data_IF_689800531862
#
_entry.id   IF_689800531862
#
_cell.length_a   1.000
_cell.length_b   1.000
_cell.length_c   1.000
_cell.angle_alpha   90.00
_cell.angle_beta   90.00
_cell.angle_gamma   90.00
#
_symmetry.space_group_name_H-M   'P 1'
#
loop_
_entity.id
_entity.type
_entity.pdbx_description
1 polymer ?
#
# COMPACT_ATOMS: atom_id res chain seq x y z
N UNK A 1 -36.35 -23.74 -42.94
CA UNK A 1 -35.94 -22.30 -43.08
C UNK A 1 -36.65 -21.68 -41.86
N UNK A 2 -36.09 -21.01 -40.44
CA UNK A 2 -36.01 -19.72 -39.93
C UNK A 2 -35.16 -19.93 -39.13
N UNK A 3 -34.27 -19.00 -38.62
CA UNK A 3 -33.41 -18.68 -38.08
C UNK A 3 -33.99 -17.93 -36.91
N UNK A 4 -33.79 -17.59 -35.68
CA UNK A 4 -33.97 -16.28 -35.35
C UNK A 4 -33.19 -15.64 -34.22
N UNK A 5 -32.10 -14.70 -34.68
CA UNK A 5 -31.76 -13.71 -33.59
C UNK A 5 -32.41 -13.06 -32.40
N UNK A 6 -32.16 -13.10 -31.56
CA UNK A 6 -32.62 -11.70 -30.92
C UNK A 6 -31.25 -11.48 -30.15
N UNK A 7 -30.99 -10.30 -30.25
CA UNK A 7 -29.54 -9.09 -29.53
C UNK A 7 -30.30 -8.06 -29.46
N UNK A 8 -29.93 -7.50 -27.93
CA UNK A 8 -30.31 -5.69 -27.67
C UNK A 8 -31.05 -5.55 -27.01
N UNK A 9 -31.02 -5.35 -25.64
CA UNK A 9 -31.47 -4.66 -24.94
C UNK A 9 -30.70 -4.61 -22.94
N UNK A 10 -29.67 -3.92 -23.40
CA UNK A 10 -28.93 -3.42 -22.58
C UNK A 10 -28.29 -1.85 -22.73
N UNK A 11 -29.19 -1.22 -22.66
CA UNK A 11 -29.11 0.50 -22.51
C UNK A 11 -29.85 1.89 -21.97
N UNK A 12 -30.97 1.09 -21.19
CA UNK A 12 -31.94 1.90 -20.47
C UNK A 12 -31.53 2.10 -19.01
N UNK A 13 -30.74 1.19 -18.34
CA UNK A 13 -30.28 1.21 -16.91
C UNK A 13 -29.48 2.21 -16.73
N UNK A 14 -28.16 2.86 -17.40
CA UNK A 14 -27.66 3.32 -16.88
C UNK A 14 -28.23 4.97 -17.14
N UNK A 15 -28.55 5.59 -18.38
CA UNK A 15 -29.14 6.87 -18.26
C UNK A 15 -30.27 7.22 -16.74
N UNK A 16 -30.74 6.15 -16.07
CA UNK A 16 -31.85 6.26 -15.09
C UNK A 16 -31.16 6.48 -14.26
N UNK A 17 -29.91 5.45 -13.53
CA UNK A 17 -28.96 6.05 -12.35
C UNK A 17 -28.48 6.74 -12.56
N UNK A 18 -27.93 7.35 -13.54
CA UNK A 18 -27.27 8.87 -13.77
C UNK A 18 -28.43 10.08 -13.50
N UNK A 19 -29.92 9.85 -13.92
CA UNK A 19 -30.28 10.97 -13.68
C UNK A 19 -30.81 10.67 -12.10
N UNK A 20 -30.94 9.88 -11.29
CA UNK A 20 -30.84 9.65 -9.80
C UNK A 20 -29.74 10.00 -9.30
N UNK A 21 -28.81 9.82 -9.18
CA UNK A 21 -27.54 10.19 -8.89
C UNK A 21 -27.22 12.27 -8.90
N UNK A 22 -27.67 12.67 -10.16
CA UNK A 22 -27.68 14.03 -10.19
C UNK A 22 -28.71 14.57 -9.03
N UNK A 23 -30.09 13.97 -9.17
CA UNK A 23 -31.33 14.44 -8.18
C UNK A 23 -30.56 14.14 -7.00
N UNK A 24 -29.91 13.80 -6.74
CA UNK A 24 -29.39 13.30 -5.29
C UNK A 24 -28.19 14.46 -4.65
N UNK A 25 -26.83 14.88 -6.35
CA UNK A 25 -26.38 15.75 -5.64
C UNK A 25 -27.36 17.08 -4.99
N UNK A 26 -28.32 17.26 -6.24
CA UNK A 26 -28.62 19.08 -6.49
C UNK A 26 -29.40 19.09 -5.14
N UNK A 27 -30.25 18.03 -4.70
CA UNK A 27 -30.94 18.18 -2.61
C UNK A 27 -29.73 18.21 -1.97
N UNK A 28 -28.88 18.12 -1.94
CA UNK A 28 -27.36 17.85 -0.82
C UNK A 28 -26.66 19.57 -1.39
N UNK A 29 -27.20 20.03 -2.41
CA UNK A 29 -25.90 21.48 -2.86
C UNK A 29 -26.97 22.15 -1.81
N UNK A 30 -28.31 22.20 -2.19
CA UNK A 30 -29.21 22.79 -1.80
C UNK A 30 -29.28 23.31 -0.04
N UNK A 31 -29.21 22.11 0.40
CA UNK A 31 -29.30 21.60 1.80
C UNK A 31 -28.22 22.67 2.90
N UNK A 32 -27.01 22.21 2.07
CA UNK A 32 -25.41 22.77 2.56
C UNK A 32 -25.31 24.85 2.06
N UNK A 33 -26.13 25.37 1.13
CA UNK A 33 -25.55 26.11 0.84
C UNK A 33 -26.82 26.91 0.54
N UNK A 34 -27.29 27.19 1.50
CA UNK A 34 -28.79 27.93 1.28
C UNK A 34 -29.35 29.09 0.26
N UNK A 35 -30.40 29.08 -0.12
CA UNK A 35 -30.50 29.62 -1.19
C UNK A 35 -29.93 31.13 -1.35
N UNK A 36 -29.04 31.53 -2.61
CA UNK A 36 -28.66 33.04 -2.95
C UNK A 36 -27.71 32.68 -3.51
N UNK A 37 -27.68 31.91 -5.11
CA UNK A 37 -27.42 32.66 -6.50
C UNK A 37 -27.49 32.05 -7.55
N UNK A 38 -28.27 32.64 -8.40
CA UNK A 38 -28.96 32.69 -9.80
C UNK A 38 -28.00 31.86 -10.93
N UNK A 39 -28.12 31.27 -11.38
CA UNK A 39 -27.84 30.63 -12.20
C UNK A 39 -26.69 31.08 -13.97
N UNK A 40 -25.65 31.21 -13.75
CA UNK A 40 -24.82 31.67 -14.56
C UNK A 40 -24.31 30.38 -14.89
N UNK A 41 -24.86 30.09 -16.27
CA UNK A 41 -24.52 28.82 -17.00
C UNK A 41 -22.77 29.05 -17.24
N UNK A 42 -21.91 28.26 -16.47
CA UNK A 42 -20.55 28.04 -16.32
C UNK A 42 -20.33 27.07 -17.28
N UNK A 43 -20.13 27.13 -18.34
CA UNK A 43 -19.94 26.84 -19.58
C UNK A 43 -17.47 26.14 -19.14
N UNK A 44 -17.65 25.11 -18.77
CA UNK A 44 -16.30 24.98 -18.48
C UNK A 44 -14.98 24.95 -19.83
N UNK A 45 -14.75 26.70 -20.08
CA UNK A 45 -13.78 26.94 -20.81
C UNK A 45 -12.73 26.52 -20.46
N UNK A 46 -12.00 26.11 -20.69
CA UNK A 46 -10.88 24.96 -20.43
C UNK A 46 -10.22 26.73 -20.57
N UNK A 47 -9.48 27.58 -19.56
CA UNK A 47 -8.77 28.63 -19.48
C UNK A 47 -7.40 28.27 -19.80
N UNK A 48 -7.11 28.63 -21.22
CA UNK A 48 -5.50 28.26 -21.24
C UNK A 48 -4.55 28.78 -20.24
N UNK A 49 -3.82 27.99 -19.66
CA UNK A 49 -2.88 28.33 -18.80
C UNK A 49 -1.94 29.67 -18.85
N UNK A 50 -2.28 31.07 -18.32
CA UNK A 50 -1.23 31.60 -18.35
C UNK A 50 -0.08 31.04 -18.45
N UNK A 51 0.79 31.84 -18.96
CA UNK A 51 2.05 30.88 -19.42
C UNK A 51 2.72 31.60 -17.94
N UNK A 52 2.62 30.81 -16.89
CA UNK A 52 3.38 30.74 -15.73
C UNK A 52 4.61 30.61 -15.47
N UNK A 53 5.62 31.21 -15.33
CA UNK A 53 6.76 30.47 -15.13
C UNK A 53 6.83 29.07 -14.26
N UNK A 54 7.78 28.12 -15.27
CA UNK A 54 7.93 27.12 -14.70
C UNK A 54 9.00 26.86 -13.67
N UNK A 55 8.61 26.04 -13.12
CA UNK A 55 9.79 25.96 -11.97
C UNK A 55 11.23 25.16 -12.59
N UNK A 56 11.91 26.20 -13.36
CA UNK A 56 13.18 25.61 -13.81
C UNK A 56 14.44 25.85 -12.96
N UNK A 57 14.25 26.01 -11.51
CA UNK A 57 15.19 26.13 -10.56
C UNK A 57 14.74 24.94 -8.82
N UNK A 58 15.27 24.54 -8.76
CA UNK A 58 15.44 24.10 -7.21
C UNK A 58 16.20 22.74 -7.31
N UNK A 59 16.16 22.83 -5.70
CA UNK A 59 17.15 21.35 -6.04
C UNK A 59 16.38 20.16 -5.25
N UNK A 60 15.20 20.55 -4.99
CA UNK A 60 14.12 19.23 -4.68
C UNK A 60 13.92 19.34 -2.79
N UNK A 61 13.93 18.63 -2.58
CA UNK A 61 13.35 18.35 -0.85
C UNK A 61 14.55 17.17 -0.71
N UNK A 62 15.15 17.29 0.57
CA UNK A 62 16.14 16.11 0.93
C UNK A 62 15.65 15.09 1.61
N UNK A 63 15.87 13.94 1.76
CA UNK A 63 15.18 13.04 2.12
C UNK A 63 15.95 11.88 3.72
N UNK A 64 16.47 12.88 4.32
CA UNK A 64 17.69 12.46 5.25
C UNK A 64 16.39 11.78 6.42
N UNK A 65 16.88 11.01 6.94
CA UNK A 65 15.87 10.50 8.59
C UNK A 65 16.71 11.78 9.19
N UNK A 66 15.36 11.92 10.22
CA UNK A 66 15.59 12.70 11.07
C UNK A 66 16.47 12.44 11.88
N UNK A 67 17.16 13.35 12.64
CA UNK A 67 18.47 12.66 13.86
C UNK A 67 17.66 12.45 15.05
N UNK A 68 17.37 11.02 15.75
CA UNK A 68 16.82 10.59 16.84
C UNK A 68 16.93 10.94 18.08
N UNK A 69 18.46 11.50 18.15
CA UNK A 69 18.54 11.89 19.48
C UNK A 69 18.31 13.41 19.90
N UNK A 70 18.92 14.18 18.47
CA UNK A 70 18.49 15.77 18.19
C UNK A 70 16.87 15.58 18.85
N UNK A 71 16.02 15.18 18.03
CA UNK A 71 14.81 15.38 18.22
C UNK A 71 14.12 14.95 19.41
N UNK A 72 14.71 14.18 20.17
CA UNK A 72 14.52 13.51 21.48
C UNK A 72 15.28 14.58 22.51
N UNK A 73 16.36 15.44 22.28
CA UNK A 73 16.24 16.48 23.07
C UNK A 73 15.38 17.71 23.07
N UNK A 74 14.97 17.79 21.88
CA UNK A 74 13.73 18.99 21.26
C UNK A 74 12.93 18.90 22.03
N UNK A 75 12.06 17.85 22.18
CA UNK A 75 11.42 17.30 22.76
C UNK A 75 11.42 17.67 24.26
N UNK A 76 11.98 17.23 24.59
CA UNK A 76 12.41 17.02 26.32
C UNK A 76 12.49 18.38 26.44
N UNK A 77 12.95 19.63 26.05
CA UNK A 77 13.41 20.78 25.86
C UNK A 77 12.00 21.56 25.93
N UNK A 78 11.36 21.00 24.83
CA UNK A 78 9.87 21.62 24.63
C UNK A 78 9.02 21.43 25.82
N UNK A 79 9.18 20.47 25.91
CA UNK A 79 7.89 19.84 27.19
C UNK A 79 8.33 20.81 28.34
N UNK A 80 9.25 20.62 28.81
CA UNK A 80 9.78 21.39 30.19
C UNK A 80 9.40 22.85 30.22
N UNK A 81 9.42 23.72 29.05
CA UNK A 81 9.04 25.03 28.94
C UNK A 81 7.20 25.21 28.74
N UNK A 82 6.61 23.80 28.90
CA UNK A 82 5.25 23.64 28.35
C UNK A 82 5.02 24.01 26.90
N UNK A 83 5.24 24.28 25.91
CA UNK A 83 5.73 24.05 24.89
C UNK A 83 5.33 22.34 24.08
N UNK A 84 4.00 21.72 24.31
CA UNK A 84 3.59 20.69 24.14
C UNK A 84 3.09 20.11 22.80
N UNK A 85 3.04 21.67 21.71
CA UNK A 85 2.77 20.78 20.19
C UNK A 85 4.16 20.87 19.44
N UNK A 86 5.47 21.45 19.96
CA UNK A 86 6.38 21.36 19.26
C UNK A 86 7.37 20.21 20.51
N UNK A 87 6.99 19.84 21.62
CA UNK A 87 7.14 18.83 21.99
C UNK A 87 6.70 17.35 21.32
N UNK A 88 5.13 17.20 21.15
CA UNK A 88 4.75 16.28 20.19
C UNK A 88 5.07 16.33 18.93
N UNK A 89 5.59 17.18 18.01
CA UNK A 89 6.17 17.12 17.16
C UNK A 89 7.27 16.47 16.98
N UNK A 90 8.42 16.92 17.72
CA UNK A 90 9.96 16.47 18.01
C UNK A 90 10.29 15.15 18.41
N UNK A 91 8.48 14.99 19.54
CA UNK A 91 8.89 13.24 19.24
C UNK A 91 8.62 12.44 17.77
N UNK A 92 7.75 13.16 17.25
CA UNK A 92 7.23 12.38 16.14
C UNK A 92 8.18 12.31 14.89
N UNK A 93 8.89 13.34 14.93
CA UNK A 93 10.06 13.32 14.04
C UNK A 93 11.27 12.28 14.52
N UNK A 94 11.18 11.89 15.70
CA UNK A 94 12.52 10.77 16.43
C UNK A 94 11.90 9.84 16.41
N UNK A 95 10.53 9.58 15.84
CA UNK A 95 10.12 8.09 16.06
C UNK A 95 9.99 7.78 14.69
N UNK A 96 9.51 8.75 13.37
CA UNK A 96 10.18 8.40 12.19
C UNK A 96 12.02 8.29 11.63
N UNK A 97 12.67 9.05 12.57
CA UNK A 97 13.97 8.53 12.24
C UNK A 97 14.09 6.96 12.89
N UNK A 98 13.53 6.90 14.15
CA UNK A 98 13.67 5.28 14.03
C UNK A 98 13.19 4.00 13.15
N UNK A 99 11.93 4.77 12.62
CA UNK A 99 11.59 3.47 11.34
C UNK A 99 12.42 3.38 10.31
N UNK A 100 12.76 4.83 10.34
CA UNK A 100 13.85 5.15 9.21
C UNK A 100 15.09 4.26 9.10
N UNK A 101 15.59 4.35 10.49
CA UNK A 101 16.81 2.87 10.29
C UNK A 101 16.34 1.54 10.07
N UNK A 102 15.30 1.31 11.10
CA UNK A 102 14.84 0.23 11.01
C UNK A 102 14.46 -0.34 9.92
N UNK A 103 13.90 0.36 8.80
CA UNK A 103 13.56 0.40 7.70
C UNK A 103 15.07 0.08 6.26
N UNK A 104 15.83 1.26 6.63
CA UNK A 104 17.49 0.99 6.00
C UNK A 104 17.81 -0.80 6.37
N UNK A 105 18.20 -1.07 7.71
CA UNK A 105 18.73 -2.53 7.78
C UNK A 105 17.72 -3.28 7.39
N UNK A 106 16.19 -3.16 7.12
CA UNK A 106 15.51 -4.33 6.50
C UNK A 106 15.96 -4.25 5.02
N UNK A 107 16.04 -3.39 4.64
CA UNK A 107 16.62 -3.75 2.73
C UNK A 107 17.84 -4.08 2.79
N UNK A 108 18.84 -3.84 3.79
CA UNK A 108 20.28 -4.17 3.44
C UNK A 108 20.39 -5.56 4.00
N UNK A 109 19.25 -5.97 4.44
CA UNK A 109 19.08 -7.59 4.52
C UNK A 109 18.44 -8.42 3.62
N UNK A 110 17.72 -7.51 2.48
CA UNK A 110 17.29 -8.29 1.50
C UNK A 110 18.33 -8.82 0.59
N UNK A 111 18.06 -9.50 -0.41
CA UNK A 111 18.94 -10.44 -1.65
C UNK A 111 19.42 -8.87 -2.41
N UNK A 112 20.11 -9.21 -2.67
CA UNK A 112 20.87 -8.51 -4.24
C UNK A 112 20.05 -8.83 -5.58
N UNK A 113 19.85 -10.42 -5.48
CA UNK A 113 18.97 -10.98 -6.34
C UNK A 113 18.31 -12.33 -5.85
N UNK A 114 16.92 -12.17 -6.59
CA UNK A 114 16.20 -13.53 -6.29
C UNK A 114 16.37 -14.53 -7.40
N UNK A 115 16.21 -15.13 -7.35
CA UNK A 115 15.69 -16.16 -8.85
C UNK A 115 16.31 -16.01 -10.17
N UNK A 116 17.63 -14.90 -9.80
CA UNK A 116 18.50 -14.11 -11.14
C UNK A 116 17.76 -12.99 -11.31
N UNK A 117 16.24 -12.46 -10.69
CA UNK A 117 15.59 -11.52 -10.81
C UNK A 117 16.79 -10.07 -10.45
N UNK A 118 17.22 -9.38 -10.73
CA UNK A 118 18.18 -8.19 -9.82
C UNK A 118 17.17 -7.05 -8.88
N UNK A 119 17.79 -6.38 -8.04
CA UNK A 119 16.95 -5.68 -7.05
C UNK A 119 16.99 -4.10 -8.44
N UNK A 120 15.74 -3.81 -7.79
CA UNK A 120 15.96 -2.06 -8.61
C UNK A 120 16.13 -1.14 -7.77
N UNK A 121 16.68 -0.67 -7.06
CA UNK A 121 17.17 0.39 -6.06
C UNK A 121 16.49 1.35 -6.16
N UNK A 122 16.28 2.32 -7.17
CA UNK A 122 15.19 3.30 -7.75
C UNK A 122 13.86 3.11 -6.68
N UNK A 123 13.76 2.31 -6.59
CA UNK A 123 12.11 1.35 -6.07
C UNK A 123 12.29 0.79 -4.90
N UNK A 124 13.30 1.20 -4.08
CA UNK A 124 13.51 0.72 -3.03
C UNK A 124 12.74 1.93 -2.30
N UNK A 125 11.96 1.53 -0.96
CA UNK A 125 11.01 2.41 -0.04
C UNK A 125 10.54 2.42 1.02
N UNK A 126 10.97 3.12 2.14
CA UNK A 126 10.66 3.02 3.03
C UNK A 126 9.76 4.27 3.72
N UNK A 127 8.69 3.74 4.53
CA UNK A 127 7.30 5.01 4.39
C UNK A 127 7.20 4.88 6.11
N UNK A 128 7.20 5.02 6.54
CA UNK A 128 6.10 5.80 8.01
C UNK A 128 4.60 6.10 8.34
N UNK A 129 4.06 5.28 8.53
CA UNK A 129 2.29 5.73 8.09
C UNK A 129 2.07 6.55 9.34
N UNK A 130 3.01 7.03 10.48
CA UNK A 130 2.53 7.90 11.61
C UNK A 130 1.58 9.26 11.91
N UNK A 131 0.72 8.44 11.08
CA UNK A 131 -0.64 9.38 11.21
C UNK A 131 -1.64 8.44 10.91
N UNK A 132 -1.84 8.18 12.53
CA UNK A 132 -3.71 7.68 12.54
C UNK A 132 -3.57 5.69 12.44
N UNK A 133 -2.24 5.31 12.27
CA UNK A 133 -1.76 3.86 11.86
C UNK A 133 -0.17 3.99 12.37
N UNK A 134 -0.26 2.92 13.73
CA UNK A 134 1.26 2.79 13.79
C UNK A 134 1.83 1.67 12.68
N UNK A 135 2.84 2.19 12.18
CA UNK A 135 3.45 1.08 11.08
C UNK A 135 4.79 1.88 9.96
N UNK A 136 5.28 0.86 10.13
CA UNK A 136 6.47 0.92 8.58
C UNK A 136 6.40 0.02 7.79
N UNK A 137 6.29 0.86 6.52
CA UNK A 137 6.16 0.08 5.19
C UNK A 137 7.96 -0.19 4.73
N UNK A 138 7.96 -1.61 4.26
CA UNK A 138 9.67 -1.19 3.33
C UNK A 138 9.55 -2.57 2.01
N UNK A 139 9.24 -1.43 1.16
CA UNK A 139 9.48 -1.88 -0.08
C UNK A 139 10.84 -2.13 -1.40
N UNK A 140 10.89 -3.38 -1.46
CA UNK A 140 11.75 -3.38 -2.47
C UNK A 140 11.51 -4.07 -3.69
N UNK A 141 11.45 -3.55 -5.58
CA UNK A 141 11.23 -4.10 -6.54
C UNK A 141 12.77 -5.42 -7.00
N UNK A 142 12.27 -6.44 -7.52
CA UNK A 142 13.29 -6.90 -8.34
C UNK A 142 12.82 -7.51 -9.90
N UNK A 143 13.42 -7.03 -10.59
CA UNK A 143 13.00 -7.21 -12.26
C UNK A 143 14.00 -7.98 -13.26
N UNK A 144 13.64 -8.68 -13.64
CA UNK A 144 14.40 -9.46 -15.24
C UNK A 144 13.97 -10.03 -15.87
N UNK A 145 14.47 -10.26 -16.59
CA UNK A 145 13.41 -11.26 -18.17
C UNK A 145 11.96 -11.75 -18.37
N UNK A 146 11.01 -10.31 -18.71
CA UNK A 146 9.74 -9.90 -18.13
C UNK A 146 9.07 -10.45 -16.92
N UNK A 147 10.00 -10.83 -15.99
CA UNK A 147 9.29 -11.05 -14.32
C UNK A 147 9.95 -10.05 -13.35
N UNK A 148 8.66 -9.34 -12.80
CA UNK A 148 8.96 -8.85 -11.63
C UNK A 148 8.93 -9.31 -10.25
N UNK A 149 8.92 -9.04 -9.11
CA UNK A 149 8.93 -9.36 -8.21
C UNK A 149 9.35 -8.66 -6.98
N UNK A 150 7.73 -7.90 -6.73
CA UNK A 150 7.61 -6.93 -5.73
C UNK A 150 7.90 -7.15 -3.81
N UNK A 151 8.89 -7.09 -3.29
CA UNK A 151 8.22 -7.18 -1.45
C UNK A 151 8.17 -6.39 -0.81
N UNK A 152 7.27 -6.13 -0.05
CA UNK A 152 6.53 -5.63 1.15
C UNK A 152 6.18 -6.15 2.29
N UNK A 153 7.49 -5.23 3.33
CA UNK A 153 7.35 -5.67 4.38
C UNK A 153 6.74 -4.62 5.34
N UNK A 154 5.83 -4.92 6.32
CA UNK A 154 5.60 -4.02 7.82
C UNK A 154 4.71 -4.25 8.83
N UNK A 155 4.77 -3.43 9.73
CA UNK A 155 4.46 -3.82 10.87
C UNK A 155 2.83 -3.07 10.94
N UNK A 156 2.08 -3.27 9.95
CA UNK A 156 1.05 -2.58 9.94
C UNK A 156 -0.50 -3.66 10.22
N UNK A 157 -0.85 -2.89 11.21
CA UNK A 157 -2.07 -3.74 12.34
C UNK A 157 -3.38 -3.83 10.87
N UNK A 158 -3.63 -2.70 9.95
CA UNK A 158 -4.65 -3.00 8.98
C UNK A 158 -4.15 -4.07 7.71
N UNK A 159 -3.03 -3.81 7.25
CA UNK A 159 -3.07 -5.09 6.42
C UNK A 159 -2.86 -6.80 7.06
N UNK A 160 -2.58 -6.87 8.02
CA UNK A 160 -3.02 -7.93 9.22
C UNK A 160 -4.21 -8.34 9.12
N UNK A 161 -5.28 -7.44 9.65
CA UNK A 161 -6.76 -7.52 9.37
C UNK A 161 -7.06 -8.27 8.19
N UNK A 162 -6.47 -7.83 7.17
CA UNK A 162 -7.25 -8.20 6.15
C UNK A 162 -6.79 -10.17 5.98
N UNK A 163 -5.22 -10.07 6.38
CA UNK A 163 -4.98 -11.56 6.05
C UNK A 163 -5.54 -12.51 6.91
N UNK A 164 -5.53 -11.92 8.67
CA UNK A 164 -6.65 -12.81 9.74
C UNK A 164 -7.90 -12.97 9.02
N UNK A 165 -8.12 -12.34 9.00
CA UNK A 165 -9.56 -12.40 9.14
C UNK A 165 -9.88 -13.74 7.58
N UNK A 166 -8.99 -13.34 6.45
CA UNK A 166 -8.69 -14.44 5.35
C UNK A 166 -8.27 -15.63 6.35
N UNK A 167 -7.59 -16.44 7.28
CA UNK A 167 -7.14 -17.17 7.69
C UNK A 167 -7.72 -17.74 9.05
N UNK A 168 -8.58 -16.78 9.59
CA UNK A 168 -9.74 -17.04 10.66
C UNK A 168 -11.05 -17.49 10.10
N UNK A 169 -11.61 -17.18 9.44
CA UNK A 169 -12.70 -17.58 8.68
C UNK A 169 -12.47 -19.11 8.23
N UNK A 170 -13.33 -19.71 8.79
CA UNK A 170 -13.48 -20.57 8.55
C UNK A 170 -14.22 -21.69 7.56
N UNK A 171 -14.80 -20.82 6.73
CA UNK A 171 -15.72 -20.21 5.29
C UNK A 171 -15.04 -20.94 4.08
N UNK A 172 -13.35 -21.10 4.12
CA UNK A 172 -12.22 -21.44 3.06
C UNK A 172 -11.87 -23.12 3.50
N UNK A 173 -11.95 -23.52 4.25
CA UNK A 173 -11.48 -25.24 4.73
C UNK A 173 -12.17 -26.32 3.77
N UNK A 174 -13.32 -25.15 2.94
CA UNK A 174 -14.23 -26.62 2.09
C UNK A 174 -13.61 -26.64 0.92
N UNK A 175 -12.91 -27.76 0.15
CA UNK A 175 -12.95 -28.21 -1.38
C UNK A 175 -13.92 -27.08 -1.81
N UNK A 176 -13.23 -26.65 -2.69
CA UNK A 176 -14.37 -26.08 -4.23
C UNK A 176 -13.25 -25.61 -5.21
N UNK A 177 -13.83 -26.39 -6.72
CA UNK A 177 -12.94 -26.26 -7.76
C UNK A 177 -12.58 -24.69 -8.55
N UNK A 178 -12.89 -23.64 -7.83
CA UNK A 178 -12.90 -22.27 -7.99
C UNK A 178 -12.08 -21.45 -6.56
N UNK A 179 -11.31 -21.99 -6.51
CA UNK A 179 -10.69 -20.78 -5.58
C UNK A 179 -8.43 -20.60 -5.75
N UNK A 180 -8.70 -19.08 -6.58
CA UNK A 180 -8.04 -18.03 -7.06
C UNK A 180 -7.19 -18.40 -5.63
N UNK A 181 -7.06 -19.10 -4.59
CA UNK A 181 -7.00 -18.03 -3.31
C UNK A 181 -6.06 -19.73 -2.18
N UNK A 182 -5.19 -20.13 -1.58
CA UNK A 182 -4.92 -20.94 -0.89
C UNK A 182 -4.69 -21.15 0.44
N UNK A 183 -4.52 -21.59 1.30
CA UNK A 183 -3.65 -21.46 3.06
C UNK A 183 -2.25 -22.41 2.35
N UNK A 184 -1.49 -21.32 2.57
CA UNK A 184 0.01 -22.17 2.59
C UNK A 184 0.72 -22.41 3.50
N UNK A 185 1.85 -23.01 3.92
CA UNK A 185 3.14 -23.11 4.73
C UNK A 185 4.23 -22.51 4.49
N UNK A 186 4.33 -21.60 4.58
CA UNK A 186 5.69 -20.53 4.44
C UNK A 186 6.85 -20.75 5.62
N UNK A 187 7.95 -21.37 5.22
CA UNK A 187 8.73 -21.58 6.70
C UNK A 187 7.94 -22.27 8.00
N UNK A 188 7.74 -21.25 8.75
CA UNK A 188 7.05 -21.97 9.75
C UNK A 188 5.96 -21.02 10.02
N UNK A 189 5.77 -20.38 9.33
CA UNK A 189 3.90 -19.16 9.13
C UNK A 189 3.46 -20.02 8.55
N UNK A 190 2.24 -19.63 8.76
CA UNK A 190 0.85 -19.84 7.89
C UNK A 190 0.44 -18.33 6.74
N UNK A 191 0.56 -18.84 5.87
CA UNK A 191 -0.03 -17.81 4.69
C UNK A 191 -1.25 -18.06 4.10
N UNK A 192 -1.61 -17.08 3.38
CA UNK A 192 -2.17 -17.15 2.02
C UNK A 192 -1.54 -16.98 0.74
N UNK A 193 -1.45 -18.01 -0.47
CA UNK A 193 -0.94 -17.68 -1.86
C UNK A 193 -2.51 -17.14 -1.85
N UNK A 194 -2.42 -16.32 -3.29
CA UNK A 194 -3.12 -16.01 -4.50
C UNK A 194 -3.09 -15.56 -5.68
N UNK A 195 -3.89 -16.35 -6.67
CA UNK A 195 -3.52 -16.11 -7.87
C UNK A 195 -4.47 -15.28 -8.28
N UNK A 196 -4.37 -14.31 -10.09
CA UNK A 196 -5.38 -13.43 -10.63
C UNK A 196 -4.11 -13.22 -11.96
N UNK A 197 -4.84 -13.42 -12.68
CA UNK A 197 -4.35 -13.51 -14.19
C UNK A 197 -3.63 -12.01 -15.17
N UNK A 198 -3.89 -10.84 -13.98
CA UNK A 198 -3.45 -10.16 -14.48
C UNK A 198 -2.63 -9.31 -13.48
N UNK A 199 -2.72 -9.92 -12.43
CA UNK A 199 -1.54 -9.46 -11.40
C UNK A 199 -0.56 -10.43 -10.60
N UNK A 200 -0.76 -11.62 -11.13
CA UNK A 200 0.42 -12.69 -10.86
C UNK A 200 -0.18 -13.39 -9.46
N UNK A 201 0.85 -13.74 -8.84
CA UNK A 201 1.01 -14.27 -7.82
C UNK A 201 1.23 -13.60 -6.72
N UNK A 202 0.56 -13.39 -5.39
CA UNK A 202 0.36 -12.72 -4.03
C UNK A 202 0.25 -13.70 -2.83
N UNK A 203 1.73 -14.25 -2.10
CA UNK A 203 2.47 -14.34 -1.39
C UNK A 203 1.74 -13.45 0.24
N UNK A 204 1.20 -13.78 1.01
CA UNK A 204 0.72 -12.92 2.30
C UNK A 204 1.00 -13.32 3.75
N UNK A 205 2.03 -13.00 4.36
CA UNK A 205 2.51 -14.15 5.43
C UNK A 205 2.47 -12.85 6.68
N UNK A 206 1.65 -12.92 7.67
CA UNK A 206 1.85 -12.84 9.12
C UNK A 206 2.86 -13.10 9.61
N UNK A 207 3.88 -12.53 10.27
CA UNK A 207 4.54 -12.94 11.20
C UNK A 207 4.83 -12.32 12.46
N UNK A 208 4.91 -12.96 13.66
CA UNK A 208 4.74 -11.81 15.32
C UNK A 208 3.61 -11.40 15.25
N UNK A 209 3.70 -10.24 16.03
CA UNK A 209 2.43 -9.81 16.60
C UNK A 209 1.54 -9.21 15.59
N UNK A 210 2.51 -8.02 14.56
CA UNK A 210 2.09 -6.96 14.03
C UNK A 210 2.62 -6.80 12.52
N UNK A 211 3.10 -7.25 12.41
CA UNK A 211 3.94 -7.64 11.27
C UNK A 211 3.46 -9.00 9.81
N UNK A 212 3.47 -8.16 8.14
CA UNK A 212 3.05 -9.11 7.36
C UNK A 212 4.48 -8.96 6.40
N UNK A 213 4.38 -10.50 5.67
CA UNK A 213 5.61 -10.31 4.82
C UNK A 213 4.56 -10.22 3.30
N UNK A 214 4.86 -9.74 2.45
CA UNK A 214 3.83 -9.68 1.14
C UNK A 214 5.00 -10.39 -0.26
N UNK A 215 4.99 -11.23 -0.52
CA UNK A 215 5.58 -11.66 -1.95
C UNK A 215 4.75 -11.25 -3.36
N UNK A 216 4.76 -10.31 -3.98
CA UNK A 216 4.11 -9.71 -5.46
C UNK A 216 4.83 -10.38 -6.35
N UNK A 217 4.53 -11.64 -6.92
CA UNK A 217 5.24 -11.69 -8.48
C UNK A 217 4.70 -11.87 -9.76
N UNK A 218 4.96 -11.22 -10.45
CA UNK A 218 4.44 -10.63 -12.06
C UNK A 218 5.38 -11.77 -12.66
N UNK A 219 4.56 -12.21 -13.83
CA UNK A 219 4.82 -13.62 -15.10
C UNK A 219 5.81 -14.85 -13.78
N UNK A 220 5.54 -15.01 -12.79
CA UNK A 220 5.62 -16.14 -12.39
C UNK A 220 5.06 -17.68 -13.24
N UNK A 221 5.79 -18.55 -13.20
CA UNK A 221 5.24 -19.53 -14.22
C UNK A 221 4.86 -20.24 -13.26
N UNK A 222 4.71 -20.53 -12.18
CA UNK A 222 4.14 -21.67 -11.17
C UNK A 222 4.24 -21.02 -9.59
N UNK A 223 3.20 -21.81 -8.78
CA UNK A 223 3.38 -21.80 -7.53
C UNK A 223 4.73 -21.81 -6.99
N UNK A 224 5.36 -22.78 -7.62
CA UNK A 224 6.76 -23.26 -6.89
C UNK A 224 7.66 -22.12 -7.07
N UNK A 225 7.79 -21.51 -8.30
CA UNK A 225 8.65 -20.41 -8.49
C UNK A 225 8.56 -19.31 -7.57
N UNK A 226 7.45 -18.45 -7.28
CA UNK A 226 7.24 -17.90 -6.77
C UNK A 226 7.58 -17.99 -4.69
N UNK A 227 7.21 -19.03 -4.54
CA UNK A 227 7.59 -20.12 -3.16
C UNK A 227 9.19 -19.68 -3.24
N UNK A 228 9.76 -20.31 -4.16
CA UNK A 228 11.33 -20.49 -4.30
C UNK A 228 11.79 -19.44 -3.87
N UNK A 229 11.32 -18.14 -4.77
CA UNK A 229 11.99 -16.69 -4.75
C UNK A 229 11.61 -15.97 -3.46
N UNK A 230 9.90 -16.29 -2.60
CA UNK A 230 9.97 -15.66 -0.95
C UNK A 230 10.89 -16.87 -0.44
N UNK A 231 11.29 -17.85 -0.61
CA UNK A 231 12.16 -18.37 0.56
C UNK A 231 13.35 -17.73 0.44
N UNK A 232 14.29 -17.23 -0.20
CA UNK A 232 15.59 -16.54 -0.14
C UNK A 232 15.67 -15.34 1.12
N UNK A 233 14.13 -15.00 1.45
CA UNK A 233 14.06 -13.75 2.70
C UNK A 233 14.54 -14.50 3.59
N UNK A 234 15.12 -13.62 4.87
CA UNK A 234 15.55 -14.25 6.15
C UNK A 234 14.31 -13.47 6.89
N UNK A 235 12.99 -13.81 6.83
CA UNK A 235 11.66 -13.66 7.51
C UNK A 235 12.56 -13.79 9.32
N UNK A 236 12.98 -14.50 9.58
CA UNK A 236 13.26 -14.40 11.10
C UNK A 236 14.32 -12.93 11.66
N UNK A 237 15.34 -13.24 10.82
CA UNK A 237 15.98 -11.28 10.68
C UNK A 237 15.04 -10.37 10.35
N UNK A 238 14.23 -10.31 9.43
CA UNK A 238 13.23 -9.36 9.49
C UNK A 238 12.19 -8.66 11.07
N UNK A 239 11.83 -10.11 11.35
CA UNK A 239 11.43 -10.31 12.58
C UNK A 239 12.14 -9.69 13.77
N UNK A 240 13.04 -10.20 13.67
CA UNK A 240 13.82 -9.47 14.84
C UNK A 240 14.76 -7.69 14.87
N UNK A 241 14.97 -7.18 13.32
CA UNK A 241 14.65 -5.95 13.10
C UNK A 241 13.57 -4.99 14.09
N UNK A 242 12.03 -5.49 13.70
CA UNK A 242 11.12 -4.89 14.16
C UNK A 242 11.15 -4.86 15.27
N UNK A 243 12.13 -6.22 16.22
CA UNK A 243 11.11 -6.52 17.73
C UNK A 243 10.59 -6.73 18.31
N UNK A 244 9.90 -8.04 17.44
CA UNK A 244 8.73 -8.93 17.67
C UNK A 244 9.61 -10.27 18.34
N UNK A 245 8.33 -10.47 19.09
CA UNK A 245 8.57 -11.89 20.00
C UNK A 245 8.42 -12.96 18.97
#
# INVERSE_FOLDING_TARGET
>A
MVLILLTGQHTTAQSFLKKLKQRAEDEIINDVFGEDKKTESASFQQTSSASGTENTRGGGLTHTAPDVVDNINDAASAFKQGGYTEARYAVRQAILGIEMEIGQNILEGFPETVNGLKMVPENDNVASMSIGFVGLIIERVYSGNDQQLKITVGNDAAMLSSVNIYLTSGAYASTAEDQDHKQVKFKEYRGVLAYDDYSGYTLSVPFGQSSIFVAEGVNFESEQEIMAAANEFDIEKIKNEFGEQ
#
